data_IF_076650021624
#
_entry.id   IF_076650021624
#
_cell.length_a   1.000
_cell.length_b   1.000
_cell.length_c   1.000
_cell.angle_alpha   90.00
_cell.angle_beta   90.00
_cell.angle_gamma   90.00
#
_symmetry.space_group_name_H-M   'P 1'
#
loop_
_entity.id
_entity.type
_entity.pdbx_description
1 polymer ?
#
# COMPACT_ATOMS: atom_id res chain seq x y z
N UNK A 1 -21.82 -10.12 7.79
CA UNK A 1 -21.38 -11.53 7.31
C UNK A 1 -21.84 -11.32 5.67
N UNK A 2 -21.08 -10.49 4.84
CA UNK A 2 -21.65 -10.14 3.51
C UNK A 2 -21.13 -10.88 2.48
N UNK A 3 -21.86 -11.50 1.92
CA UNK A 3 -21.26 -12.53 0.75
C UNK A 3 -20.89 -11.59 -0.78
N UNK A 4 -20.16 -12.38 -1.32
CA UNK A 4 -20.16 -11.45 -2.94
C UNK A 4 -21.51 -11.21 -3.60
N UNK A 5 -22.54 -11.99 -3.44
CA UNK A 5 -23.61 -11.90 -4.06
C UNK A 5 -24.40 -10.39 -3.22
N UNK A 6 -24.13 -10.34 -1.62
CA UNK A 6 -24.58 -8.78 -1.11
C UNK A 6 -23.89 -7.72 -1.90
N UNK A 7 -22.79 -7.85 -2.53
CA UNK A 7 -22.72 -6.23 -2.92
C UNK A 7 -23.70 -6.42 -4.04
N UNK A 8 -24.27 -7.09 -4.51
CA UNK A 8 -25.15 -6.82 -6.05
C UNK A 8 -26.22 -6.27 -5.43
N UNK A 9 -26.55 -6.37 -4.07
CA UNK A 9 -28.12 -5.81 -3.88
C UNK A 9 -27.66 -4.03 -2.92
N UNK A 10 -26.70 -3.56 -3.37
CA UNK A 10 -26.63 -2.19 -3.21
C UNK A 10 -27.22 -1.25 -4.29
N UNK A 11 -28.38 -1.24 -3.79
CA UNK A 11 -29.83 -0.43 -4.76
C UNK A 11 -29.30 1.05 -5.27
N UNK A 12 -28.64 1.28 -6.68
CA UNK A 12 -28.08 2.46 -7.39
C UNK A 12 -29.90 3.34 -7.25
N UNK A 13 -29.79 4.64 -6.54
CA UNK A 13 -30.47 5.74 -6.61
C UNK A 13 -29.63 6.55 -7.66
N UNK A 14 -30.19 5.91 -9.00
CA UNK A 14 -29.74 6.84 -9.91
C UNK A 14 -31.32 7.88 -9.62
N UNK A 15 -31.28 9.05 -9.35
CA UNK A 15 -32.16 10.13 -9.95
C UNK A 15 -31.67 10.44 -11.62
N UNK A 16 -32.45 9.71 -12.17
CA UNK A 16 -32.94 9.85 -13.44
C UNK A 16 -33.24 11.42 -13.60
N UNK A 17 -32.08 12.45 -14.11
CA UNK A 17 -32.66 13.97 -14.10
C UNK A 17 -32.94 13.93 -16.10
N UNK A 18 -33.52 13.72 -16.95
CA UNK A 18 -34.24 14.06 -17.92
C UNK A 18 -34.48 15.01 -17.95
N UNK A 19 -33.54 15.97 -18.86
CA UNK A 19 -33.40 17.20 -19.70
C UNK A 19 -33.07 16.63 -21.17
N UNK A 20 -33.76 17.65 -21.97
CA UNK A 20 -34.16 16.79 -23.69
C UNK A 20 -33.13 17.34 -24.63
N UNK A 21 -33.03 16.83 -25.59
CA UNK A 21 -31.89 17.19 -26.48
C UNK A 21 -33.08 18.27 -27.70
N UNK A 22 -32.54 19.17 -27.96
CA UNK A 22 -32.76 19.97 -29.39
C UNK A 22 -30.61 20.05 -29.86
N UNK A 23 -31.34 19.72 -31.09
CA UNK A 23 -29.43 20.52 -32.09
C UNK A 23 -30.01 21.27 -32.89
N UNK A 24 -29.49 22.30 -32.92
CA UNK A 24 -28.52 22.59 -34.25
C UNK A 24 -27.89 23.87 -33.89
N UNK A 25 -26.65 24.20 -35.09
CA UNK A 25 -26.14 25.37 -35.67
C UNK A 25 -25.24 26.43 -34.84
N UNK A 26 -24.28 26.97 -35.02
CA UNK A 26 -23.04 26.62 -36.25
C UNK A 26 -22.16 27.68 -35.86
N UNK A 27 -20.95 28.10 -36.26
CA UNK A 27 -20.45 28.77 -37.08
C UNK A 27 -19.33 29.83 -35.56
N UNK A 28 -18.45 30.12 -35.80
CA UNK A 28 -17.09 30.80 -35.97
C UNK A 28 -16.92 31.09 -34.75
N UNK A 29 -14.96 31.87 -34.58
CA UNK A 29 -14.68 32.67 -34.47
C UNK A 29 -13.63 32.37 -32.80
N UNK A 30 -12.18 31.96 -33.40
CA UNK A 30 -10.96 32.37 -32.95
C UNK A 30 -10.66 33.35 -31.52
N UNK A 31 -9.76 33.22 -30.92
CA UNK A 31 -8.55 33.86 -30.20
C UNK A 31 -8.73 35.03 -29.82
N UNK A 32 -7.53 34.67 -28.85
CA UNK A 32 -6.90 35.83 -27.99
C UNK A 32 -7.01 36.92 -26.79
N UNK A 33 -6.91 36.16 -25.38
CA UNK A 33 -6.32 37.56 -25.07
C UNK A 33 -6.20 38.31 -24.62
N UNK A 34 -6.34 39.55 -23.40
CA UNK A 34 -5.25 39.42 -22.55
C UNK A 34 -5.89 40.32 -21.43
N UNK A 35 -5.46 40.55 -19.96
CA UNK A 35 -5.43 41.26 -19.11
C UNK A 35 -6.41 42.26 -18.46
N UNK A 36 -6.74 41.66 -17.30
CA UNK A 36 -6.45 42.86 -15.95
C UNK A 36 -5.87 41.98 -14.72
N UNK A 37 -5.02 42.21 -14.39
CA UNK A 37 -4.44 41.48 -12.74
C UNK A 37 -4.54 43.06 -12.14
N UNK A 38 -4.83 43.00 -10.73
CA UNK A 38 -5.06 43.63 -9.25
C UNK A 38 -6.28 44.43 -9.03
N UNK A 39 -7.12 43.75 -8.33
CA UNK A 39 -6.36 44.76 -6.63
C UNK A 39 -8.00 44.12 -6.12
N UNK A 40 -7.58 43.42 -5.17
CA UNK A 40 -7.86 43.42 -3.64
C UNK A 40 -7.43 42.36 -2.64
N UNK A 41 -6.24 42.98 -2.19
CA UNK A 41 -5.46 42.68 -0.55
C UNK A 41 -6.77 43.04 0.30
N UNK A 42 -7.12 41.96 0.89
CA UNK A 42 -7.51 42.49 2.35
C UNK A 42 -8.92 41.88 3.04
N UNK A 43 -8.81 40.33 3.86
CA UNK A 43 -8.77 40.03 5.29
C UNK A 43 -8.48 38.90 5.35
N UNK A 44 -7.34 38.49 6.45
CA UNK A 44 -7.07 37.53 6.72
C UNK A 44 -8.09 37.15 7.95
N UNK A 45 -7.69 35.71 7.72
CA UNK A 45 -8.17 34.64 8.91
C UNK A 45 -7.48 33.49 8.71
N UNK A 46 -6.57 33.23 9.60
CA UNK A 46 -6.06 32.17 9.72
C UNK A 46 -6.57 30.86 10.15
N UNK A 47 -6.89 29.89 9.47
CA UNK A 47 -7.41 28.67 9.73
C UNK A 47 -6.18 27.59 10.29
N UNK A 48 -6.27 26.85 11.79
CA UNK A 48 -5.24 26.66 12.12
C UNK A 48 -5.27 24.70 11.70
N UNK A 49 -4.11 24.29 11.80
CA UNK A 49 -3.66 23.12 11.37
C UNK A 49 -4.75 22.06 11.68
N UNK A 50 -5.01 21.56 10.88
CA UNK A 50 -5.19 19.85 10.78
C UNK A 50 -3.88 19.25 11.15
N UNK A 51 -3.75 19.15 12.31
CA UNK A 51 -2.30 17.63 12.08
C UNK A 51 -2.68 16.55 12.03
N UNK A 52 -1.80 16.22 11.31
CA UNK A 52 -2.12 14.97 11.27
C UNK A 52 -1.69 13.90 12.23
N UNK A 53 -2.37 13.03 12.86
CA UNK A 53 -2.03 12.36 14.32
C UNK A 53 -1.26 11.21 14.04
N UNK A 54 0.07 11.63 14.34
CA UNK A 54 1.89 10.90 14.13
C UNK A 54 1.11 9.55 15.36
N UNK A 55 1.12 8.52 14.56
CA UNK A 55 0.58 7.65 15.69
C UNK A 55 2.32 7.12 15.96
N UNK A 56 2.91 7.62 16.50
CA UNK A 56 4.42 7.40 17.48
C UNK A 56 3.90 7.86 18.81
N UNK A 57 2.59 6.95 19.48
CA UNK A 57 2.56 7.93 20.49
C UNK A 57 2.67 7.10 21.84
N UNK A 58 3.63 5.94 22.21
CA UNK A 58 4.27 5.79 23.20
C UNK A 58 5.64 5.00 22.97
N UNK A 59 6.35 5.42 22.52
CA UNK A 59 7.81 5.05 23.01
C UNK A 59 8.30 5.31 23.98
N UNK A 60 7.94 6.20 24.90
CA UNK A 60 8.63 6.75 26.18
C UNK A 60 7.84 5.34 27.16
N UNK A 61 7.56 4.43 27.00
CA UNK A 61 7.17 3.37 27.85
C UNK A 61 8.23 2.14 27.36
N UNK A 62 9.14 2.66 26.45
CA UNK A 62 10.06 1.49 26.47
C UNK A 62 11.00 0.99 27.42
N UNK A 63 11.64 -0.29 27.27
CA UNK A 63 12.75 -0.79 28.88
C UNK A 63 13.47 -1.49 27.82
N UNK A 64 14.09 -2.07 29.05
CA UNK A 64 15.80 -2.99 28.41
C UNK A 64 15.15 -4.34 28.35
N UNK A 65 13.51 -4.68 28.87
CA UNK A 65 12.82 -6.26 27.72
C UNK A 65 11.95 -5.49 26.71
N UNK A 66 11.54 -4.59 26.54
CA UNK A 66 11.31 -4.38 25.75
C UNK A 66 12.42 -5.07 23.94
N UNK A 67 11.22 -5.77 23.30
CA UNK A 67 11.25 -6.43 22.04
C UNK A 67 11.24 -5.76 20.58
N UNK A 68 11.63 -5.80 19.31
CA UNK A 68 11.12 -5.24 18.25
C UNK A 68 10.79 -6.40 17.74
N UNK A 69 9.72 -6.86 17.59
CA UNK A 69 8.82 -8.00 17.15
C UNK A 69 8.70 -7.80 15.38
N UNK A 70 9.23 -8.65 14.62
CA UNK A 70 8.86 -9.35 13.58
C UNK A 70 8.37 -10.28 13.25
N UNK A 71 6.94 -10.46 12.89
CA UNK A 71 6.17 -11.72 12.82
C UNK A 71 6.90 -13.38 12.31
N UNK A 72 7.65 -12.70 10.88
CA UNK A 72 7.98 -14.10 10.30
C UNK A 72 9.54 -14.41 11.11
N UNK A 73 10.46 -13.61 11.41
CA UNK A 73 11.62 -13.42 11.84
C UNK A 73 12.07 -13.36 13.09
N UNK A 74 11.40 -13.59 13.94
CA UNK A 74 11.19 -13.62 15.61
C UNK A 74 11.73 -12.02 15.92
N UNK A 75 11.32 -11.94 17.35
CA UNK A 75 11.71 -11.00 18.16
C UNK A 75 13.23 -10.06 18.13
N UNK A 76 13.15 -9.56 18.30
CA UNK A 76 14.81 -8.48 18.14
C UNK A 76 15.00 -7.82 19.57
N UNK A 77 15.66 -8.51 20.97
CA UNK A 77 15.83 -7.58 21.93
C UNK A 77 16.62 -6.29 21.79
N UNK A 78 15.70 -5.13 22.29
CA UNK A 78 16.11 -3.90 22.31
C UNK A 78 17.84 -3.39 22.51
N UNK A 79 17.99 -4.21 23.19
CA UNK A 79 19.63 -4.27 23.92
C UNK A 79 20.67 -4.36 23.18
N UNK A 80 19.93 -5.11 21.94
CA UNK A 80 20.97 -5.94 20.57
C UNK A 80 21.57 -4.33 19.67
N UNK A 81 20.37 -3.12 20.14
CA UNK A 81 21.08 -2.45 19.10
C UNK A 81 21.02 -1.30 19.74
N UNK A 82 20.82 -0.53 21.71
CA UNK A 82 20.87 0.80 22.44
C UNK A 82 21.35 0.01 23.88
N UNK A 83 22.45 0.10 24.52
CA UNK A 83 23.23 0.35 25.19
C UNK A 83 21.19 -0.08 26.46
N UNK A 84 21.38 -0.44 28.01
CA UNK A 84 20.82 -0.07 28.91
C UNK A 84 20.50 1.28 29.24
N UNK A 85 21.84 2.13 28.93
CA UNK A 85 21.94 3.68 29.19
C UNK A 85 21.16 4.51 28.47
N UNK A 86 21.07 4.06 27.18
CA UNK A 86 20.95 4.81 26.42
C UNK A 86 18.88 4.51 26.07
N UNK A 87 19.05 3.30 26.73
CA UNK A 87 16.99 3.08 26.55
C UNK A 87 16.65 3.82 27.96
N UNK A 88 17.78 3.55 29.09
CA UNK A 88 16.87 4.41 30.56
C UNK A 88 16.67 5.87 30.04
N UNK A 89 18.12 6.20 29.71
CA UNK A 89 18.27 7.25 29.60
C UNK A 89 18.32 8.35 28.62
N UNK A 90 18.30 7.89 27.59
CA UNK A 90 18.41 8.48 25.78
C UNK A 90 19.72 8.36 25.43
N UNK A 91 19.64 8.49 24.03
CA UNK A 91 20.65 8.80 23.13
C UNK A 91 21.07 9.97 23.49
N UNK A 92 23.12 10.25 23.63
CA UNK A 92 23.45 11.64 23.08
C UNK A 92 23.78 11.78 22.14
N UNK A 93 23.05 13.11 21.85
CA UNK A 93 23.38 13.72 20.51
C UNK A 93 24.21 15.00 20.99
N UNK A 94 25.39 15.14 20.28
CA UNK A 94 26.38 16.40 20.05
C UNK A 94 26.26 17.38 19.04
N UNK A 95 25.58 18.50 20.00
CA UNK A 95 25.13 19.67 19.25
C UNK A 95 26.11 20.44 19.28
N UNK A 96 27.77 20.77 18.56
CA UNK A 96 28.71 21.74 18.74
C UNK A 96 29.19 21.16 20.03
N UNK A 97 29.64 22.39 20.94
CA UNK A 97 29.98 22.02 22.53
C UNK A 97 29.10 21.35 22.80
N UNK A 98 27.88 21.34 23.20
CA UNK A 98 26.50 20.89 24.05
C UNK A 98 26.11 19.42 23.36
N UNK A 99 26.23 18.86 24.82
CA UNK A 99 26.38 17.24 24.31
C UNK A 99 24.70 17.22 24.81
N UNK A 100 23.77 16.91 24.12
CA UNK A 100 22.44 17.12 24.41
C UNK A 100 21.51 15.33 24.72
N UNK A 101 20.53 15.17 25.47
CA UNK A 101 19.96 13.73 25.47
C UNK A 101 18.58 13.69 25.15
N UNK A 102 18.55 13.49 24.13
CA UNK A 102 17.17 12.74 23.34
C UNK A 102 16.66 11.50 23.25
N UNK A 103 15.47 11.03 23.58
CA UNK A 103 14.54 9.72 24.20
C UNK A 103 15.08 9.11 22.62
N UNK A 104 15.18 7.77 22.78
CA UNK A 104 14.93 6.73 21.74
C UNK A 104 13.94 7.20 20.83
N UNK A 105 13.89 7.53 19.15
CA UNK A 105 12.67 7.63 18.35
C UNK A 105 12.42 6.49 17.66
N UNK A 106 11.61 6.25 16.52
CA UNK A 106 10.84 5.50 16.13
C UNK A 106 11.89 5.17 14.54
N UNK A 107 12.62 6.44 13.88
CA UNK A 107 13.16 6.42 12.97
C UNK A 107 14.87 5.88 13.54
N UNK A 108 15.32 5.99 14.97
CA UNK A 108 16.37 4.85 15.47
C UNK A 108 16.35 3.93 15.23
N UNK A 109 15.43 3.39 15.70
CA UNK A 109 14.59 1.82 15.31
C UNK A 109 14.49 1.50 14.09
N UNK A 110 13.73 2.08 13.01
CA UNK A 110 13.74 1.77 11.29
C UNK A 110 15.46 1.50 10.96
N UNK A 111 16.16 2.60 11.40
CA UNK A 111 17.59 2.55 10.44
C UNK A 111 18.33 1.21 10.79
N UNK A 112 18.01 0.63 11.99
CA UNK A 112 18.32 -0.23 12.06
C UNK A 112 17.71 -1.92 11.70
N UNK A 113 16.19 -1.34 11.94
CA UNK A 113 15.34 -2.56 11.65
C UNK A 113 15.77 -2.88 9.65
N UNK A 114 16.17 -1.36 8.59
CA UNK A 114 16.23 -1.57 7.40
C UNK A 114 17.61 -2.19 7.18
N UNK A 115 18.01 -2.11 7.93
CA UNK A 115 19.71 -2.71 7.58
C UNK A 115 19.36 -4.38 7.49
N UNK A 116 18.53 -4.96 8.59
CA UNK A 116 18.41 -6.29 8.82
C UNK A 116 17.63 -6.78 8.04
N UNK A 117 15.92 -5.88 7.66
CA UNK A 117 14.87 -5.96 6.60
C UNK A 117 14.92 -5.19 6.12
N UNK A 118 15.08 -5.45 4.61
CA UNK A 118 15.01 -3.83 3.79
C UNK A 118 13.66 -3.05 4.04
N UNK A 119 12.81 -3.84 3.77
CA UNK A 119 11.64 -3.69 3.64
C UNK A 119 10.83 -2.22 3.96
N UNK A 120 11.64 -2.17 5.26
CA UNK A 120 11.37 -1.06 6.48
C UNK A 120 11.87 0.73 5.80
N UNK A 121 11.39 0.71 4.79
CA UNK A 121 12.15 1.99 4.13
C UNK A 121 11.96 3.37 5.23
N UNK A 122 12.22 4.44 4.78
CA UNK A 122 12.08 5.87 5.48
C UNK A 122 11.11 6.37 5.09
N UNK A 123 9.68 6.83 5.62
CA UNK A 123 8.26 7.52 5.19
C UNK A 123 7.08 6.19 4.45
N UNK A 124 7.81 4.74 4.56
CA UNK A 124 6.82 4.03 4.44
C UNK A 124 7.07 2.86 6.04
N UNK A 125 7.53 3.47 6.92
CA UNK A 125 7.69 2.46 8.11
C UNK A 125 6.71 3.25 9.46
N UNK A 126 6.27 2.22 9.86
CA UNK A 126 5.86 3.34 11.12
C UNK A 126 6.08 2.45 12.11
N UNK A 127 6.48 2.67 13.34
CA UNK A 127 6.60 1.58 14.52
C UNK A 127 5.30 1.81 15.96
N UNK A 128 4.39 0.60 15.64
CA UNK A 128 3.95 1.06 16.83
C UNK A 128 4.54 0.37 18.00
N UNK A 129 4.34 0.56 19.18
CA UNK A 129 4.19 0.33 20.29
C UNK A 129 3.20 -0.67 20.88
N UNK A 130 3.25 -1.95 21.11
CA UNK A 130 2.05 -2.85 21.76
C UNK A 130 2.25 -2.76 23.25
N UNK A 131 1.36 -2.36 24.31
CA UNK A 131 2.05 -2.29 25.39
C UNK A 131 1.31 -3.71 25.69
N UNK A 132 0.67 -4.97 25.61
CA UNK A 132 0.10 -5.72 26.09
C UNK A 132 1.39 -7.17 26.01
N UNK A 133 2.11 -6.66 24.74
CA UNK A 133 3.30 -7.58 24.88
C UNK A 133 4.16 -7.14 25.10
N UNK A 134 4.71 -5.59 25.51
CA UNK A 134 6.01 -4.78 25.56
C UNK A 134 6.86 -4.85 24.04
N UNK A 135 5.95 -4.65 22.84
CA UNK A 135 6.98 -5.81 21.93
C UNK A 135 6.78 -3.81 20.69
N UNK A 136 7.23 -3.76 20.14
CA UNK A 136 7.67 -2.89 18.71
C UNK A 136 7.17 -3.10 17.43
N UNK A 137 6.21 -3.15 17.13
CA UNK A 137 5.64 -3.34 15.44
C UNK A 137 5.77 -3.23 14.48
N UNK A 138 7.25 -2.83 13.42
CA UNK A 138 6.74 -2.33 12.05
C UNK A 138 5.67 -2.72 11.22
N UNK A 139 5.51 -1.08 10.59
CA UNK A 139 4.28 -1.60 10.04
C UNK A 139 4.70 -0.82 8.75
N UNK A 140 4.82 -1.68 7.60
CA UNK A 140 4.38 -0.70 5.85
C UNK A 140 3.33 -0.48 5.87
N UNK A 141 3.29 1.48 5.25
CA UNK A 141 2.09 2.06 5.29
C UNK A 141 1.23 1.68 3.62
N UNK A 142 0.47 1.66 3.32
CA UNK A 142 0.20 1.96 1.82
C UNK A 142 -0.01 2.84 1.57
N UNK A 143 0.13 3.10 0.52
CA UNK A 143 -0.04 4.34 -0.38
C UNK A 143 -1.00 4.38 -1.72
N UNK A 144 -1.51 5.70 -2.26
CA UNK A 144 -2.77 5.62 -2.57
C UNK A 144 -2.40 4.57 -4.45
N UNK A 145 -3.23 3.78 -4.81
CA UNK A 145 -2.74 3.62 -6.60
C UNK A 145 -3.15 4.21 -7.43
N UNK A 146 -3.32 4.17 -8.39
CA UNK A 146 -3.82 4.65 -9.64
C UNK A 146 -3.34 3.88 -10.83
N UNK A 147 -4.54 4.18 -12.41
CA UNK A 147 -4.52 4.19 -13.42
C UNK A 147 -4.04 5.55 -13.85
N UNK A 148 -3.16 5.61 -15.04
CA UNK A 148 -2.88 6.78 -15.56
C UNK A 148 -2.68 6.55 -17.31
N UNK A 149 -2.76 7.44 -18.04
CA UNK A 149 -2.38 7.41 -19.70
C UNK A 149 -1.03 7.63 -19.94
N UNK A 150 -0.36 8.14 -18.84
CA UNK A 150 1.12 8.38 -18.51
C UNK A 150 1.85 7.30 -17.67
N UNK A 151 2.75 6.69 -18.39
CA UNK A 151 3.24 5.69 -18.03
C UNK A 151 4.47 5.99 -17.28
N UNK A 152 4.60 5.49 -15.85
CA UNK A 152 5.90 5.99 -14.97
C UNK A 152 6.81 5.34 -15.05
N UNK A 153 7.79 5.75 -14.05
CA UNK A 153 9.41 5.17 -14.40
C UNK A 153 9.58 3.76 -15.15
N UNK A 154 10.41 3.89 -15.91
CA UNK A 154 11.25 2.91 -16.25
C UNK A 154 11.54 1.60 -15.53
N UNK A 155 11.50 0.20 -16.09
CA UNK A 155 11.67 -0.62 -15.06
C UNK A 155 12.57 -1.46 -16.00
N UNK A 156 13.94 -1.70 -15.18
CA UNK A 156 14.99 -2.41 -15.37
C UNK A 156 14.37 -4.64 -15.49
N UNK A 157 14.63 -5.04 -16.42
CA UNK A 157 14.12 -6.61 -16.01
C UNK A 157 15.02 -7.29 -14.67
N UNK A 158 15.10 -7.63 -13.58
CA UNK A 158 15.35 -7.84 -12.65
C UNK A 158 16.05 -9.18 -12.66
N UNK A 159 17.75 -9.24 -12.67
CA UNK A 159 18.70 -9.94 -12.81
C UNK A 159 18.07 -11.12 -12.15
N UNK A 160 18.61 -12.55 -12.66
CA UNK A 160 18.04 -13.86 -11.93
C UNK A 160 18.42 -14.05 -10.94
N UNK A 161 20.16 -13.84 -10.81
CA UNK A 161 20.79 -13.72 -9.17
C UNK A 161 20.67 -13.17 -8.16
N UNK A 162 19.70 -11.85 -8.75
CA UNK A 162 19.31 -10.66 -7.89
C UNK A 162 18.11 -11.35 -7.24
N UNK A 163 17.33 -12.00 -8.26
CA UNK A 163 15.83 -12.73 -7.28
C UNK A 163 16.13 -13.77 -6.46
N UNK A 164 17.59 -14.76 -6.87
CA UNK A 164 17.54 -15.88 -5.90
C UNK A 164 18.04 -15.38 -4.43
N UNK A 165 18.87 -13.76 -4.04
CA UNK A 165 19.50 -13.39 -3.34
C UNK A 165 18.31 -13.18 -2.02
N UNK A 166 17.23 -12.15 -2.43
CA UNK A 166 16.11 -11.26 -2.48
C UNK A 166 14.90 -12.77 -1.99
N UNK A 167 14.62 -14.16 -2.41
CA UNK A 167 13.41 -14.94 -2.41
C UNK A 167 13.19 -15.12 -0.94
N UNK A 168 14.53 -15.17 -0.26
CA UNK A 168 13.79 -15.57 1.19
C UNK A 168 12.48 -14.09 1.85
N UNK A 169 13.47 -12.92 1.19
CA UNK A 169 12.72 -11.96 1.81
C UNK A 169 11.33 -11.42 1.01
N UNK A 170 10.96 -11.90 -0.05
CA UNK A 170 9.95 -11.77 -1.02
C UNK A 170 8.70 -12.54 -0.84
N UNK A 171 9.48 -13.96 -0.79
CA UNK A 171 8.81 -15.27 -0.40
C UNK A 171 9.25 -15.88 0.78
N UNK A 172 8.75 -15.71 1.98
CA UNK A 172 8.83 -16.70 2.94
C UNK A 172 8.41 -18.04 2.97
N UNK A 173 7.58 -17.80 2.82
CA UNK A 173 7.12 -19.56 2.40
C UNK A 173 6.74 -20.23 0.56
N UNK A 174 8.04 -19.58 0.12
CA UNK A 174 8.17 -19.91 -1.32
C UNK A 174 7.68 -19.60 -2.39
N UNK A 175 6.11 -19.70 -2.90
CA UNK A 175 5.68 -19.40 -3.64
C UNK A 175 3.98 -18.73 -3.18
N UNK A 176 3.96 -17.60 -3.90
CA UNK A 176 1.93 -17.59 -3.16
C UNK A 176 1.40 -18.32 -3.96
N UNK A 177 0.15 -18.58 -3.18
CA UNK A 177 -0.71 -19.58 -4.40
C UNK A 177 -1.46 -18.82 -4.98
N UNK A 178 -1.17 -20.00 -6.76
CA UNK A 178 -2.63 -19.12 -7.99
C UNK A 178 -3.45 -18.46 -7.46
N UNK A 179 -4.46 -19.33 -6.49
CA UNK A 179 -5.68 -19.41 -6.37
C UNK A 179 -5.85 -18.15 -5.35
N UNK A 180 -5.04 -17.53 -4.72
CA UNK A 180 -4.94 -16.25 -4.72
C UNK A 180 -4.85 -14.77 -5.63
N UNK A 181 -3.91 -14.96 -6.83
CA UNK A 181 -4.18 -14.10 -7.90
C UNK A 181 -5.24 -14.32 -8.79
N UNK A 182 -6.27 -15.52 -8.95
CA UNK A 182 -7.46 -15.71 -9.07
C UNK A 182 -8.37 -14.99 -8.53
N UNK A 183 -8.71 -15.30 -7.07
CA UNK A 183 -9.48 -14.83 -6.40
C UNK A 183 -9.96 -13.46 -6.80
N UNK A 184 -8.47 -12.72 -6.78
CA UNK A 184 -8.31 -11.35 -6.93
C UNK A 184 -8.42 -10.50 -7.99
N UNK A 185 -7.99 -11.57 -9.07
CA UNK A 185 -9.18 -11.23 -10.68
C UNK A 185 -10.30 -11.29 -10.55
N UNK A 186 -11.02 -11.98 -10.18
CA UNK A 186 -12.47 -12.52 -10.22
C UNK A 186 -13.12 -11.45 -9.26
N UNK A 187 -12.54 -11.21 -8.04
CA UNK A 187 -12.92 -10.25 -7.34
C UNK A 187 -13.45 -8.60 -8.10
N UNK A 188 -12.00 -8.21 -8.53
CA UNK A 188 -11.32 -7.25 -9.25
C UNK A 188 -12.57 -6.75 -10.87
N UNK A 189 -12.97 -7.34 -11.39
CA UNK A 189 -13.92 -8.10 -12.67
C UNK A 189 -15.33 -7.67 -11.95
N UNK A 190 -15.56 -8.46 -10.80
CA UNK A 190 -16.91 -8.61 -10.20
C UNK A 190 -16.73 -6.71 -10.10
N UNK A 191 -16.05 -6.05 -9.11
CA UNK A 191 -15.95 -4.57 -9.01
C UNK A 191 -15.70 -3.74 -10.25
N UNK A 192 -15.20 -3.69 -10.84
CA UNK A 192 -14.75 -3.20 -12.59
C UNK A 192 -16.59 -2.80 -13.52
N UNK A 193 -17.01 -3.91 -13.25
CA UNK A 193 -17.90 -4.43 -13.53
C UNK A 193 -19.18 -3.83 -13.21
N UNK A 194 -19.73 -3.33 -11.81
CA UNK A 194 -20.48 -2.73 -11.00
C UNK A 194 -20.40 -1.44 -10.97
N UNK A 195 -19.15 -0.81 -10.98
CA UNK A 195 -18.79 0.67 -10.72
C UNK A 195 -17.60 1.03 -11.29
N UNK A 196 -16.96 0.19 -12.69
CA UNK A 196 -15.76 0.74 -13.31
C UNK A 196 -14.70 1.56 -12.36
N UNK A 197 -14.42 0.79 -11.17
CA UNK A 197 -13.68 1.31 -10.24
C UNK A 197 -12.07 0.31 -10.49
N UNK A 198 -11.12 1.11 -10.11
CA UNK A 198 -10.07 0.24 -9.67
C UNK A 198 -9.99 -0.38 -7.98
N UNK A 199 -9.51 -2.32 -7.44
CA UNK A 199 -9.70 -2.55 -6.16
C UNK A 199 -7.59 -2.74 -5.99
N UNK A 200 -7.60 -2.96 -4.57
CA UNK A 200 -6.50 -2.74 -3.85
C UNK A 200 -6.42 -3.66 -3.21
N UNK A 201 -5.60 -5.16 -2.03
CA UNK A 201 -5.55 -5.97 -1.71
C UNK A 201 -4.15 -6.03 -1.47
N UNK A 202 -4.23 -6.79 -0.48
CA UNK A 202 -2.79 -7.03 0.39
C UNK A 202 -2.76 -8.60 0.31
N UNK A 203 -1.31 -9.28 0.32
CA UNK A 203 -1.25 -10.48 0.40
C UNK A 203 -0.08 -10.14 1.56
N UNK A 204 -0.37 -11.72 2.10
CA UNK A 204 0.33 -11.41 3.72
C UNK A 204 1.05 -12.94 3.95
N UNK A 205 2.03 -12.96 4.92
CA UNK A 205 2.49 -14.75 5.16
C UNK A 205 2.13 -14.61 6.36
N UNK A 206 1.71 -16.07 7.20
CA UNK A 206 2.11 -16.07 8.72
C UNK A 206 2.37 -17.69 8.25
N UNK A 207 3.77 -17.95 9.38
CA UNK A 207 4.14 -19.31 9.50
C UNK A 207 2.83 -20.73 9.46
N UNK A 208 1.84 -20.42 10.22
CA UNK A 208 1.21 -21.51 10.86
C UNK A 208 0.15 -21.40 9.49
N UNK A 209 -0.29 -19.88 9.09
CA UNK A 209 -1.52 -20.15 8.11
C UNK A 209 -0.80 -20.05 6.52
N UNK A 210 0.50 -20.20 5.95
CA UNK A 210 0.93 -19.43 4.84
C UNK A 210 0.10 -18.41 4.26
N UNK A 211 0.48 -18.39 3.40
CA UNK A 211 -0.13 -17.22 2.15
C UNK A 211 -1.63 -16.55 2.43
N UNK A 212 -2.11 -15.62 2.54
CA UNK A 212 -3.57 -15.22 2.70
C UNK A 212 -3.65 -13.81 1.80
N UNK A 213 -4.32 -13.36 1.48
CA UNK A 213 -5.08 -11.84 1.40
C UNK A 213 -6.13 -11.47 1.78
N UNK A 214 -6.15 -10.27 1.99
CA UNK A 214 -6.94 -9.02 2.89
C UNK A 214 -7.05 -7.95 1.92
N UNK A 215 -8.78 -7.59 1.94
CA UNK A 215 -9.24 -6.44 1.29
C UNK A 215 -9.43 -5.34 2.40
N UNK A 216 -8.73 -4.54 2.35
CA UNK A 216 -8.39 -3.38 4.01
C UNK A 216 -9.81 -2.35 3.39
N UNK A 217 -9.45 -1.26 3.97
CA UNK A 217 -10.46 -0.48 4.47
C UNK A 217 -9.95 0.35 2.98
N UNK A 218 -11.07 0.98 2.00
CA UNK A 218 -10.27 1.27 0.70
C UNK A 218 -11.78 2.19 0.30
N UNK A 219 -10.84 3.29 -0.37
CA UNK A 219 -11.54 4.10 -1.08
C UNK A 219 -11.25 4.05 -2.47
N UNK A 220 -12.55 3.51 -3.81
CA UNK A 220 -12.18 3.41 -4.78
C UNK A 220 -12.83 4.03 -5.73
N UNK A 221 -12.36 4.44 -7.20
CA UNK A 221 -12.77 5.31 -8.32
C UNK A 221 -12.33 4.55 -9.42
N UNK A 222 -12.92 5.21 -10.72
CA UNK A 222 -11.93 4.84 -12.01
C UNK A 222 -10.40 4.70 -11.97
N UNK A 223 -9.86 5.47 -11.51
CA UNK A 223 -8.57 5.74 -11.70
C UNK A 223 -7.49 5.79 -10.59
N UNK A 224 -8.16 5.61 -9.61
CA UNK A 224 -7.11 5.48 -7.98
C UNK A 224 -8.03 5.09 -6.88
N UNK A 225 -7.43 4.05 -6.48
CA UNK A 225 -7.66 3.35 -4.92
C UNK A 225 -6.47 4.03 -3.95
N UNK A 226 -7.86 3.99 -2.72
CA UNK A 226 -6.74 4.91 -1.59
C UNK A 226 -7.55 4.09 -0.51
N UNK A 227 -6.75 3.08 -0.09
CA UNK A 227 -6.45 1.88 1.11
C UNK A 227 -5.62 2.38 1.84
N UNK A 228 -6.48 1.81 3.04
CA UNK A 228 -6.23 2.55 5.00
C UNK A 228 -4.61 0.85 4.73
N UNK A 229 -3.80 1.08 5.89
CA UNK A 229 -3.03 0.29 6.54
C UNK A 229 -3.36 -0.54 7.38
N UNK A 230 -4.29 -1.53 7.45
CA UNK A 230 -3.87 -2.70 8.03
C UNK A 230 -3.36 -2.78 9.11
N UNK A 231 -3.26 -2.21 10.11
CA UNK A 231 -2.40 -2.11 11.48
C UNK A 231 -2.74 -3.86 12.07
N UNK A 232 -3.80 -3.53 12.53
CA UNK A 232 -3.44 -5.37 13.25
C UNK A 232 -3.57 -6.37 12.43
N UNK A 233 -3.68 -6.52 10.83
CA UNK A 233 -3.35 -7.87 9.93
C UNK A 233 -1.58 -7.43 10.04
N UNK A 234 -0.89 -6.82 9.98
CA UNK A 234 0.54 -6.59 10.51
C UNK A 234 1.32 -7.29 11.64
N UNK A 235 0.35 -7.02 12.51
CA UNK A 235 1.12 -7.51 13.99
C UNK A 235 1.18 -9.39 13.63
N UNK A 236 0.02 -9.95 13.20
CA UNK A 236 -0.13 -11.26 13.28
C UNK A 236 0.18 -11.68 11.97
N UNK A 237 0.93 -11.07 11.08
CA UNK A 237 1.39 -11.79 9.39
C UNK A 237 2.28 -10.22 8.99
N UNK A 238 3.32 -10.77 8.44
CA UNK A 238 4.41 -10.29 7.62
C UNK A 238 3.47 -10.12 6.12
N UNK A 239 3.21 -8.63 5.55
CA UNK A 239 3.19 -8.30 4.26
C UNK A 239 4.20 -8.27 3.42
N UNK A 240 3.50 -8.77 2.13
CA UNK A 240 4.96 -9.59 1.35
C UNK A 240 4.49 -8.74 0.09
N UNK A 241 3.09 -8.66 -0.02
CA UNK A 241 2.61 -8.35 -1.60
C UNK A 241 1.78 -7.12 -1.66
N UNK A 242 1.61 -5.94 -2.15
CA UNK A 242 0.38 -5.08 -2.82
C UNK A 242 0.00 -5.31 -3.93
N UNK A 243 -1.11 -5.87 -4.59
CA UNK A 243 -2.00 -6.15 -5.44
C UNK A 243 -3.06 -5.02 -6.00
N UNK A 244 -3.39 -4.23 -6.97
CA UNK A 244 -4.33 -3.59 -7.06
C UNK A 244 -4.99 -3.87 -9.12
N UNK A 245 -5.93 -3.51 -9.32
CA UNK A 245 -6.56 -3.43 -10.77
C UNK A 245 -6.19 -1.98 -11.08
N UNK A 246 -6.16 -1.76 -12.60
CA UNK A 246 -5.97 -0.74 -13.65
C UNK A 246 -7.79 -1.06 -14.11
N UNK A 247 -8.33 -2.19 -13.79
CA UNK A 247 -9.54 -2.21 -14.48
C UNK A 247 -9.83 -2.35 -16.30
N UNK A 248 -10.04 -1.37 -16.69
CA UNK A 248 -9.46 -1.13 -18.16
C UNK A 248 -8.31 -0.59 -18.98
N UNK A 249 -7.42 -0.17 -18.35
CA UNK A 249 -6.26 0.27 -18.68
C UNK A 249 -5.54 -0.57 -18.00
N UNK A 250 -3.98 -0.75 -19.20
CA UNK A 250 -2.79 -1.63 -18.93
C UNK A 250 -2.51 -2.05 -18.08
N UNK A 251 -1.67 -2.96 -17.56
CA UNK A 251 -1.18 -3.22 -16.23
C UNK A 251 0.86 -2.26 -16.41
N UNK A 252 0.61 -1.57 -16.99
CA UNK A 252 1.41 -0.59 -16.97
C UNK A 252 1.57 0.70 -15.95
N UNK A 253 2.46 0.66 -14.65
CA UNK A 253 2.17 1.21 -13.43
C UNK A 253 2.19 2.86 -14.17
N UNK A 254 1.52 3.62 -12.95
CA UNK A 254 1.51 5.68 -13.17
C UNK A 254 2.65 5.70 -12.14
N UNK A 255 2.59 7.29 -12.56
CA UNK A 255 3.11 8.09 -11.57
C UNK A 255 2.89 7.77 -10.05
N UNK A 256 1.57 7.95 -10.23
CA UNK A 256 0.99 7.24 -8.66
C UNK A 256 1.53 5.88 -8.21
N UNK A 257 0.98 5.06 -8.99
CA UNK A 257 2.15 3.96 -8.34
C UNK A 257 3.09 4.06 -8.14
N UNK A 258 4.05 4.69 -8.52
CA UNK A 258 5.53 4.66 -8.57
C UNK A 258 5.98 5.59 -7.21
N UNK A 259 5.27 6.70 -6.67
CA UNK A 259 5.41 7.43 -5.84
C UNK A 259 4.80 6.27 -4.46
N UNK A 260 3.69 5.50 -4.61
CA UNK A 260 3.56 4.38 -3.60
C UNK A 260 4.81 3.32 -3.39
N UNK A 261 5.10 2.79 -4.50
CA UNK A 261 5.32 1.45 -4.29
C UNK A 261 7.02 1.88 -4.01
N UNK A 262 7.61 2.50 -2.82
CA UNK A 262 8.83 2.46 -2.38
C UNK A 262 9.27 1.52 -1.88
N UNK A 263 8.51 0.64 -0.76
CA UNK A 263 9.07 -0.40 -0.26
C UNK A 263 9.63 -1.76 -1.24
N UNK A 264 10.60 -1.80 -0.67
CA UNK A 264 11.21 -3.68 -1.41
C UNK A 264 10.49 -4.41 -0.52
N UNK A 265 8.80 -4.71 -1.11
CA UNK A 265 7.99 -5.54 -1.45
C UNK A 265 7.64 -6.19 -2.69
N UNK A 266 7.18 -6.98 -3.20
CA UNK A 266 6.19 -7.66 -4.28
C UNK A 266 5.27 -6.50 -4.69
N UNK A 267 5.12 -5.87 -5.30
CA UNK A 267 3.82 -5.02 -6.31
C UNK A 267 3.10 -5.73 -7.35
N UNK A 268 2.13 -6.09 -7.46
CA UNK A 268 1.58 -6.36 -8.84
C UNK A 268 0.14 -5.46 -9.30
N UNK A 269 0.12 -5.73 -10.76
CA UNK A 269 -0.93 -4.97 -10.79
C UNK A 269 -1.32 -5.84 -12.12
N UNK A 270 -2.93 -5.91 -12.77
CA UNK A 270 -3.77 -6.43 -13.10
C UNK A 270 -4.72 -5.15 -14.24
N UNK A 271 -4.11 -5.44 -15.25
CA UNK A 271 -4.80 -4.38 -16.11
C UNK A 271 -5.80 -5.19 -17.20
N UNK A 272 -6.52 -5.07 -17.98
CA UNK A 272 -7.54 -5.24 -19.03
C UNK A 272 -8.46 -6.17 -18.39
N UNK A 273 -8.68 -6.05 -16.99
CA UNK A 273 -9.53 -7.04 -16.29
C UNK A 273 -10.45 -7.97 -17.18
N UNK A 274 -11.29 -6.98 -17.80
CA UNK A 274 -12.23 -7.87 -18.46
C UNK A 274 -11.83 -9.02 -19.91
N UNK A 275 -10.96 -9.03 -20.26
CA UNK A 275 -10.09 -9.30 -21.28
C UNK A 275 -9.94 -10.94 -20.84
N UNK A 276 -9.79 -11.65 -22.11
CA UNK A 276 -9.53 -12.99 -21.43
C UNK A 276 -8.89 -13.39 -21.18
N UNK A 277 -7.81 -12.60 -21.20
CA UNK A 277 -6.18 -13.02 -20.56
C UNK A 277 -5.80 -11.52 -20.08
N UNK A 278 -6.31 -11.29 -18.84
CA UNK A 278 -5.51 -9.94 -18.23
C UNK A 278 -4.47 -9.74 -18.16
N UNK A 279 -4.13 -8.45 -18.08
CA UNK A 279 -2.46 -8.73 -18.16
C UNK A 279 -2.14 -8.29 -16.86
N UNK A 280 -1.00 -9.01 -16.40
CA UNK A 280 -0.12 -9.08 -15.09
C UNK A 280 0.96 -8.36 -15.24
N UNK A 281 1.24 -7.91 -14.71
CA UNK A 281 2.67 -7.08 -14.47
C UNK A 281 3.44 -7.17 -12.72
N UNK A 282 4.57 -7.49 -12.51
CA UNK A 282 4.81 -7.89 -11.26
C UNK A 282 5.93 -6.87 -11.04
N UNK A 283 6.17 -6.22 -10.02
CA UNK A 283 8.01 -5.51 -10.04
C UNK A 283 7.87 -5.21 -8.49
N UNK A 284 9.20 -5.28 -7.93
CA UNK A 284 9.87 -4.47 -6.72
C UNK A 284 10.50 -3.30 -7.08
N UNK A 285 10.48 -2.54 -5.86
CA UNK A 285 11.70 -1.10 -6.00
C UNK A 285 12.52 -1.55 -4.66
N UNK A 286 14.02 -0.73 -5.72
CA UNK A 286 14.74 -1.50 -4.81
C UNK A 286 16.22 -0.18 -5.05
N UNK A 287 16.55 0.70 -4.06
CA UNK A 287 17.42 1.33 -4.31
C UNK A 287 17.05 2.78 -5.06
N UNK A 288 15.68 2.93 -5.07
CA UNK A 288 14.91 3.98 -6.10
C UNK A 288 14.84 3.14 -7.06
N UNK A 289 14.52 2.10 -8.05
CA UNK A 289 15.07 1.62 -9.16
C UNK A 289 13.40 0.61 -9.17
N UNK A 290 12.92 0.53 -9.98
CA UNK A 290 12.17 -0.51 -9.95
C UNK A 290 12.82 -1.97 -11.06
N UNK A 291 12.24 -2.92 -10.85
CA UNK A 291 12.73 -4.52 -11.43
C UNK A 291 11.27 -4.88 -11.11
N UNK A 292 11.24 -5.37 -12.64
CA UNK A 292 9.89 -6.23 -13.36
C UNK A 292 10.59 -7.76 -12.95
N UNK A 293 9.36 -8.16 -12.51
CA UNK A 293 9.90 -9.91 -11.84
C UNK A 293 8.94 -10.50 -12.45
N UNK A 294 9.18 -11.38 -13.45
CA UNK A 294 8.49 -12.53 -14.00
C UNK A 294 7.23 -13.29 -12.90
N UNK A 295 5.67 -13.59 -13.13
CA UNK A 295 4.94 -14.00 -12.52
C UNK A 295 5.10 -15.47 -12.04
N UNK A 296 6.03 -15.98 -12.86
CA UNK A 296 6.18 -17.24 -12.40
C UNK A 296 7.28 -18.03 -11.45
N UNK A 297 7.98 -16.72 -10.88
CA UNK A 297 8.71 -16.93 -9.86
C UNK A 297 8.01 -16.47 -9.11
N UNK A 298 6.73 -15.82 -8.69
CA UNK A 298 6.02 -15.73 -7.54
C UNK A 298 5.15 -16.49 -7.11
N UNK A 299 3.77 -16.76 -8.46
CA UNK A 299 2.73 -17.52 -8.07
C UNK A 299 3.10 -18.80 -8.64
N UNK A 300 2.52 -20.17 -8.09
CA UNK A 300 2.44 -21.39 -8.11
C UNK A 300 1.48 -22.22 -7.49
N UNK A 301 1.21 -23.49 -8.07
CA UNK A 301 -0.21 -24.62 -7.64
C UNK A 301 -0.92 -24.59 -8.71
N UNK A 302 -1.58 -25.15 -8.02
CA UNK A 302 -3.00 -25.12 -8.89
C UNK A 302 -4.20 -24.54 -9.11
N UNK A 303 -4.79 -24.52 -10.14
CA UNK A 303 -5.70 -23.43 -10.49
C UNK A 303 -6.95 -23.74 -9.37
N UNK A 304 -7.69 -22.86 -9.07
CA UNK A 304 -9.11 -23.46 -8.24
C UNK A 304 -10.40 -24.17 -9.41
N UNK A 305 -10.45 -25.41 -8.79
CA UNK A 305 -11.36 -25.67 -9.87
C UNK A 305 -12.96 -25.22 -10.22
N UNK A 306 -13.32 -24.28 -8.78
CA UNK A 306 -14.88 -24.12 -8.39
C UNK A 306 -14.81 -22.80 -7.83
N UNK A 307 -14.80 -21.64 -8.44
CA UNK A 307 -15.13 -20.24 -7.55
C UNK A 307 -13.94 -19.36 -7.18
N UNK A 308 -14.16 -18.99 -6.22
CA UNK A 308 -13.29 -18.24 -5.15
C UNK A 308 -12.83 -18.97 -4.13
N UNK A 309 -11.57 -19.32 -4.27
CA UNK A 309 -11.18 -20.16 -2.69
C UNK A 309 -11.18 -19.76 -1.54
N UNK A 310 -11.35 -18.61 -1.12
CA UNK A 310 -11.50 -18.13 0.57
C UNK A 310 -12.61 -17.10 0.25
N UNK A 311 -12.85 -16.82 2.02
CA UNK A 311 -14.23 -15.90 2.22
C UNK A 311 -13.42 -14.83 2.75
N UNK A 312 -14.05 -13.62 1.76
CA UNK A 312 -13.36 -12.21 2.22
C UNK A 312 -14.05 -11.42 2.52
N UNK A 313 -13.54 -10.54 3.64
CA UNK A 313 -14.38 -9.22 4.06
C UNK A 313 -14.23 -8.27 3.05
N UNK A 314 -15.37 -8.15 1.93
CA UNK A 314 -15.15 -6.77 0.98
C UNK A 314 -16.64 -5.78 1.98
N UNK A 315 -16.97 -6.25 2.75
CA UNK A 315 -17.66 -4.70 3.37
C UNK A 315 -17.63 -3.55 3.51
N UNK A 316 -15.94 -3.11 3.33
CA UNK A 316 -14.99 -2.38 3.78
C UNK A 316 -14.91 -1.41 2.44
N UNK A 317 -15.05 -1.89 1.60
CA UNK A 317 -14.89 -1.37 0.31
C UNK A 317 -15.92 -0.18 -0.47
N UNK A 318 -15.73 1.58 -0.51
CA UNK A 318 -16.17 2.18 -0.32
C UNK A 318 -16.42 2.96 -1.60
N UNK A 319 -16.84 3.87 -2.47
CA UNK A 319 -16.61 4.59 -3.43
C UNK A 319 -16.15 6.12 -3.08
N UNK A 320 -15.50 6.11 -3.46
CA UNK A 320 -14.63 8.29 -4.08
C UNK A 320 -15.93 8.39 -4.35
N UNK A 321 -16.74 10.07 -3.30
CA UNK A 321 -16.97 10.28 -3.32
C UNK A 321 -16.51 12.07 -3.77
#
# INVERSE_FOLDING_TARGET
MTNLFDFFDMETQVEETTVPVKKAASEQATAKKEEKKEKAKGKTKSSKKSKATKSTDCLDKINTTTVVRHVVFGDIPLVDWFTEEEITHGIAVQNGDSTDVRKIEAEDIRVKLEHRYPSFVKGLTVIKYDEDTNALLPILTVGAKGASIVEGQSISDCPFSFLSTWLNHFLPGDFIPRTLLMDFIIIAQAISRKCDCELHADIYFNKERGYFMDFPRQQVATEIVIPETNIEMQSIAMKVMEIHSHHRFSAEPSDLDDQSERAPILYAIVGRIEDVFPELRVRTCIDGKFHSINPNFIFAGEYATKGISQDYDLSRITLLK
#
